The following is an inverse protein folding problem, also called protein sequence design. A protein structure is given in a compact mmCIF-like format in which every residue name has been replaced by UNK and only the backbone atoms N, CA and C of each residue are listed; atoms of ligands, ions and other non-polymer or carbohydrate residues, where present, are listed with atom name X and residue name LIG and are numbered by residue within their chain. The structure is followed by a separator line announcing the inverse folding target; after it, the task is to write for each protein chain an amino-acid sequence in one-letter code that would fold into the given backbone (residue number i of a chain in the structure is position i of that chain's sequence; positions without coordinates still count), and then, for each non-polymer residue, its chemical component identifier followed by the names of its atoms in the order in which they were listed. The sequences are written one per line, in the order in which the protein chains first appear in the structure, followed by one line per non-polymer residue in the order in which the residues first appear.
data_IF_029015055046
#
_entry.id   IF_029015055046
#
_cell.length_a   1.000
_cell.length_b   1.000
_cell.length_c   1.000
_cell.angle_alpha   90.00
_cell.angle_beta   90.00
_cell.angle_gamma   90.00
#
_symmetry.space_group_name_H-M   'P 1'
#
loop_
_entity.id
_entity.type
_entity.pdbx_description
1 polymer ?
#
# COMPACT_ATOMS: atom_id res chain seq x y z
N UNK A 1 -25.99 31.87 24.12
CA UNK A 1 -25.47 30.18 24.65
C UNK A 1 -25.53 29.16 24.49
N UNK A 2 -27.49 28.66 23.40
CA UNK A 2 -27.48 27.43 23.59
C UNK A 2 -27.30 27.17 21.75
N UNK A 3 -26.14 27.38 20.97
CA UNK A 3 -25.84 27.68 19.75
C UNK A 3 -24.68 27.04 19.46
N UNK A 4 -23.78 27.71 20.69
CA UNK A 4 -22.26 27.06 21.10
C UNK A 4 -21.89 25.82 21.87
N UNK A 5 -23.11 26.18 22.71
CA UNK A 5 -23.15 24.47 23.24
C UNK A 5 -23.66 23.24 22.37
N UNK A 6 -24.10 23.69 21.32
CA UNK A 6 -25.09 22.48 20.59
C UNK A 6 -24.04 22.08 19.51
N UNK A 7 -23.18 23.12 19.05
CA UNK A 7 -21.28 22.96 18.18
C UNK A 7 -20.75 22.48 18.42
N UNK A 8 -20.25 22.76 20.31
CA UNK A 8 -19.32 22.02 21.35
C UNK A 8 -19.88 20.14 21.19
N UNK A 9 -21.40 19.83 21.53
CA UNK A 9 -21.96 18.73 21.45
C UNK A 9 -21.75 17.64 19.81
N UNK A 10 -21.84 18.43 19.16
CA UNK A 10 -22.23 17.81 17.28
C UNK A 10 -20.64 17.35 17.42
N UNK A 11 -19.17 18.38 17.66
CA UNK A 11 -17.85 18.11 17.61
C UNK A 11 -17.81 17.36 18.04
N UNK A 12 -18.06 17.20 19.56
CA UNK A 12 -17.55 15.89 20.83
C UNK A 12 -17.97 14.69 19.99
N UNK A 13 -19.21 14.51 19.36
CA UNK A 13 -19.88 12.81 18.81
C UNK A 13 -18.79 12.86 17.67
N UNK A 14 -18.91 13.67 16.43
CA UNK A 14 -17.82 13.30 15.58
C UNK A 14 -16.21 13.50 16.05
N UNK A 15 -16.12 13.44 16.76
CA UNK A 15 -14.49 13.15 17.66
C UNK A 15 -14.81 11.97 18.21
N UNK A 16 -16.05 11.63 19.47
CA UNK A 16 -15.71 10.06 19.21
C UNK A 16 -16.20 9.08 18.43
N UNK A 17 -16.62 9.41 17.38
CA UNK A 17 -16.89 8.42 16.52
C UNK A 17 -15.70 7.96 15.22
N UNK A 18 -14.97 9.07 14.95
CA UNK A 18 -13.83 8.87 14.54
C UNK A 18 -12.80 7.89 15.49
N UNK A 19 -12.50 8.48 16.56
CA UNK A 19 -11.81 7.56 17.69
C UNK A 19 -12.56 5.81 17.62
N UNK A 20 -13.76 5.84 17.40
CA UNK A 20 -14.34 4.71 17.97
C UNK A 20 -14.11 3.65 16.25
N UNK A 21 -14.18 4.32 15.09
CA UNK A 21 -13.46 3.90 14.14
C UNK A 21 -12.39 3.46 13.78
N UNK A 22 -11.08 4.14 14.44
CA UNK A 22 -10.20 3.38 14.66
C UNK A 22 -10.00 2.48 15.58
N UNK A 23 -10.42 2.52 16.54
CA UNK A 23 -10.27 1.30 17.65
C UNK A 23 -10.87 -0.14 16.68
N UNK A 24 -12.38 0.28 16.10
CA UNK A 24 -12.43 -0.56 15.33
C UNK A 24 -11.83 -1.45 13.97
N UNK A 25 -11.05 0.02 13.69
CA UNK A 25 -10.12 -0.63 12.38
C UNK A 25 -8.72 -1.43 13.00
N UNK A 26 -8.63 -1.21 14.27
CA UNK A 26 -7.07 -1.83 14.91
C UNK A 26 -7.76 -3.44 15.32
N UNK A 27 -8.73 -3.36 15.79
CA UNK A 27 -9.38 -4.77 15.83
C UNK A 27 -9.21 -4.95 14.76
N UNK A 28 -9.67 -4.86 13.30
CA UNK A 28 -9.93 -5.50 12.47
C UNK A 28 -8.50 -5.81 12.10
N UNK A 29 -7.42 -5.35 12.40
CA UNK A 29 -5.90 -5.01 11.81
C UNK A 29 -5.41 -6.36 12.43
N UNK A 30 -5.48 -6.81 13.93
CA UNK A 30 -4.81 -7.42 14.83
C UNK A 30 -5.76 -8.51 14.31
N UNK A 31 -7.45 -8.75 14.30
CA UNK A 31 -8.04 -10.28 14.19
C UNK A 31 -6.99 -10.42 12.54
N UNK A 32 -7.08 -9.73 11.06
CA UNK A 32 -6.76 -9.99 9.87
C UNK A 32 -5.11 -11.05 10.23
N UNK A 33 -4.31 -10.05 11.18
CA UNK A 33 -3.01 -10.67 11.27
C UNK A 33 -2.90 -11.73 12.42
N UNK A 34 -3.69 -11.93 13.26
CA UNK A 34 -3.87 -13.39 13.99
C UNK A 34 -4.39 -14.54 13.00
N UNK A 35 -5.40 -14.15 12.00
CA UNK A 35 -6.10 -14.76 11.00
C UNK A 35 -5.05 -15.70 10.26
N UNK A 36 -3.93 -14.43 9.60
CA UNK A 36 -2.68 -14.77 8.47
C UNK A 36 -1.76 -15.60 9.28
N UNK A 37 -1.48 -15.38 10.87
CA UNK A 37 -0.31 -16.05 11.56
C UNK A 37 -1.14 -17.63 11.66
N UNK A 38 -2.38 -17.90 11.83
CA UNK A 38 -2.82 -19.04 12.28
C UNK A 38 -3.14 -20.06 11.30
N UNK A 39 -4.19 -19.32 10.17
CA UNK A 39 -4.51 -20.10 9.19
C UNK A 39 -3.64 -20.55 7.97
N UNK A 40 -3.31 -21.55 7.29
CA UNK A 40 -2.84 -21.83 6.31
C UNK A 40 -2.96 -23.40 5.79
N UNK A 41 -1.99 -23.81 4.84
CA UNK A 41 -2.52 -25.30 4.03
C UNK A 41 -1.76 -26.04 5.04
N UNK A 42 -1.46 -26.14 6.29
CA UNK A 42 -0.71 -27.10 6.96
C UNK A 42 -1.92 -26.22 8.13
N UNK A 43 -2.36 -27.25 9.21
CA UNK A 43 -3.42 -26.88 10.31
C UNK A 43 -2.34 -27.25 11.42
N UNK A 44 -2.18 -26.01 12.35
CA UNK A 44 -1.62 -26.05 13.45
C UNK A 44 -2.45 -26.13 14.63
N UNK A 45 -2.82 -27.21 15.36
CA UNK A 45 -3.98 -26.81 16.86
C UNK A 45 -3.49 -25.33 17.77
N UNK A 46 -4.45 -25.21 17.73
CA UNK A 46 -4.84 -23.77 18.74
C UNK A 46 -3.76 -23.75 19.85
N UNK A 47 -3.67 -25.22 20.40
CA UNK A 47 -3.36 -25.72 21.80
C UNK A 47 -2.03 -25.80 21.92
N UNK A 48 -0.95 -25.99 19.72
CA UNK A 48 0.34 -26.07 19.91
C UNK A 48 0.89 -24.86 20.47
N UNK A 49 -0.04 -23.51 19.81
CA UNK A 49 0.28 -22.27 20.01
C UNK A 49 1.02 -22.15 21.26
N UNK A 50 0.70 -22.35 22.70
CA UNK A 50 0.70 -22.08 23.95
C UNK A 50 2.28 -22.72 24.11
N UNK A 51 2.38 -23.88 23.70
CA UNK A 51 3.83 -25.35 23.54
C UNK A 51 4.83 -24.39 22.82
N UNK A 52 4.26 -23.53 21.49
CA UNK A 52 5.39 -23.44 20.94
C UNK A 52 6.23 -21.81 21.71
N UNK A 53 4.95 -20.92 21.82
CA UNK A 53 5.21 -19.75 23.04
C UNK A 53 6.35 -19.77 23.69
N UNK A 54 5.85 -21.06 24.67
CA UNK A 54 6.91 -21.36 25.87
C UNK A 54 8.01 -21.81 25.36
N UNK A 55 8.31 -21.88 23.99
CA UNK A 55 9.99 -22.82 23.80
C UNK A 55 9.66 -24.70 23.37
N UNK A 56 8.49 -24.77 23.99
CA UNK A 56 8.81 -26.26 23.33
C UNK A 56 7.35 -26.46 22.09
N UNK A 57 6.98 -27.61 22.07
CA UNK A 57 5.85 -27.68 20.51
C UNK A 57 6.86 -28.81 19.63
N UNK A 58 6.48 -29.40 18.77
CA UNK A 58 6.35 -29.95 17.19
C UNK A 58 7.51 -28.70 16.46
N UNK A 59 8.98 -29.47 16.53
CA UNK A 59 9.57 -28.77 15.67
C UNK A 59 9.34 -28.32 14.61
N UNK A 60 8.73 -28.90 13.53
CA UNK A 60 8.18 -28.76 12.53
C UNK A 60 6.82 -27.46 12.40
N UNK A 61 5.80 -27.84 13.31
CA UNK A 61 5.06 -26.46 13.40
C UNK A 61 5.55 -25.19 14.59
N UNK A 62 6.35 -25.51 14.95
CA UNK A 62 7.24 -24.32 15.36
C UNK A 62 7.96 -23.67 13.86
N UNK A 63 8.58 -24.11 13.58
CA UNK A 63 9.78 -23.73 12.13
C UNK A 63 8.22 -23.15 11.13
N UNK A 64 7.22 -23.68 11.22
CA UNK A 64 6.18 -23.18 9.90
C UNK A 64 5.30 -22.13 10.36
N UNK A 65 5.31 -21.57 12.02
CA UNK A 65 4.70 -20.46 12.20
C UNK A 65 5.80 -18.98 12.63
N UNK A 66 7.00 -19.56 12.99
CA UNK A 66 7.74 -18.88 13.16
C UNK A 66 8.83 -17.89 12.05
N UNK A 67 9.14 -18.97 10.96
CA UNK A 67 9.89 -19.07 10.08
C UNK A 67 8.92 -19.08 8.75
N UNK A 68 8.21 -19.07 8.80
CA UNK A 68 7.19 -19.16 7.35
C UNK A 68 5.73 -18.18 7.19
N UNK A 69 5.02 -18.16 8.29
CA UNK A 69 3.83 -17.40 8.64
C UNK A 69 3.76 -16.23 8.95
N UNK A 70 4.81 -16.50 9.97
CA UNK A 70 5.04 -14.98 11.14
C UNK A 70 5.58 -13.75 10.12
N UNK A 71 7.25 -14.17 9.35
CA UNK A 71 7.26 -12.72 8.36
C UNK A 71 6.69 -12.29 7.51
N UNK A 72 5.74 -13.59 6.68
CA UNK A 72 4.43 -13.63 5.47
C UNK A 72 3.60 -12.25 6.50
N UNK A 73 2.89 -12.75 7.60
CA UNK A 73 2.16 -11.73 8.19
C UNK A 73 2.47 -10.26 8.29
N UNK A 74 3.86 -10.37 8.45
CA UNK A 74 4.10 -8.96 8.81
C UNK A 74 4.60 -8.28 7.84
N UNK A 75 5.24 -8.81 6.73
CA UNK A 75 5.01 -8.05 5.20
C UNK A 75 3.75 -8.27 4.60
N UNK A 76 3.06 -8.98 5.45
CA UNK A 76 1.43 -7.96 4.69
C UNK A 76 0.73 -7.13 5.48
N UNK A 77 1.05 -6.86 6.34
CA UNK A 77 1.18 -6.07 7.48
C UNK A 77 1.65 -4.52 6.64
N UNK A 78 2.99 -4.56 6.85
CA UNK A 78 3.85 -4.00 6.17
C UNK A 78 3.08 -2.93 4.95
N UNK A 79 2.94 -4.25 4.25
CA UNK A 79 2.05 -3.83 2.65
C UNK A 79 1.32 -3.33 2.64
N UNK A 80 -0.18 -3.69 3.23
CA UNK A 80 -0.93 -3.17 3.14
C UNK A 80 -1.19 -1.40 3.98
N UNK A 81 0.03 -1.76 4.96
CA UNK A 81 -0.33 -0.41 5.80
C UNK A 81 0.11 0.76 4.50
N UNK A 82 1.97 0.55 4.25
CA UNK A 82 2.14 1.51 2.65
C UNK A 82 1.32 1.76 2.03
N UNK A 83 0.96 0.61 1.21
CA UNK A 83 0.07 1.45 -0.11
C UNK A 83 -1.12 1.98 0.47
N UNK A 84 -1.55 1.66 1.61
CA UNK A 84 -2.53 1.99 2.13
C UNK A 84 -2.57 3.93 2.47
N UNK A 85 -1.23 3.93 2.89
CA UNK A 85 -1.00 5.26 3.09
C UNK A 85 0.03 6.00 2.13
N UNK A 86 0.28 5.52 1.50
CA UNK A 86 0.98 6.49 0.21
C UNK A 86 -0.49 6.49 -0.60
N UNK A 87 -1.38 5.78 -0.65
CA UNK A 87 -2.60 5.97 -1.88
C UNK A 87 -3.24 7.35 -0.79
N UNK A 88 -3.68 7.62 0.44
CA UNK A 88 -4.03 8.45 1.08
C UNK A 88 -3.50 10.02 1.46
N UNK A 89 -1.94 9.58 1.02
CA UNK A 89 -0.88 10.90 0.69
C UNK A 89 -1.00 11.45 -0.74
N UNK A 90 -0.64 10.31 -1.73
CA UNK A 90 -1.17 11.18 -3.27
C UNK A 90 -2.55 11.61 -3.53
N UNK A 91 -3.84 11.02 -2.87
CA UNK A 91 -5.27 11.40 -2.83
C UNK A 91 -4.82 13.10 -2.52
N UNK A 92 -4.26 13.03 -1.19
CA UNK A 92 -3.95 14.79 -1.01
C UNK A 92 -3.31 15.48 -1.63
N UNK A 93 -2.35 15.20 -2.25
CA UNK A 93 -1.44 16.37 -3.11
C UNK A 93 -1.67 16.27 -4.29
N UNK A 94 -2.53 15.01 -5.35
CA UNK A 94 -3.13 15.18 -6.45
C UNK A 94 -4.64 15.58 -6.49
N UNK A 95 -5.52 16.28 -4.50
CA UNK A 95 -6.39 16.61 -5.02
C UNK A 95 -7.27 15.48 -5.97
N UNK A 96 -7.39 14.15 -5.65
CA UNK A 96 -7.91 13.76 -6.81
C UNK A 96 -8.20 12.04 -5.87
N UNK A 97 -9.39 11.59 -5.50
CA UNK A 97 -9.77 10.51 -4.63
C UNK A 97 -9.28 9.17 -5.01
N UNK A 98 -9.56 9.54 -6.63
CA UNK A 98 -8.93 8.30 -7.22
C UNK A 98 -7.52 7.89 -7.51
N UNK A 99 -6.64 8.51 -6.85
CA UNK A 99 -4.82 8.71 -7.12
C UNK A 99 -4.25 7.41 -6.29
N UNK A 100 -3.83 6.67 -7.04
CA UNK A 100 -3.43 5.53 -6.64
C UNK A 100 -1.95 5.54 -6.96
N UNK A 101 -1.58 4.94 -6.24
CA UNK A 101 0.58 5.27 -6.15
C UNK A 101 0.81 3.90 -8.49
N UNK A 102 -0.22 3.05 -7.98
CA UNK A 102 -0.44 2.19 -9.39
C UNK A 102 -0.08 3.04 -10.52
N UNK A 103 -1.35 3.79 -11.11
CA UNK A 103 -1.78 4.50 -11.61
C UNK A 103 -0.47 6.16 -11.83
N UNK A 104 -0.51 5.87 -11.06
CA UNK A 104 0.68 7.27 -11.72
C UNK A 104 1.70 6.95 -12.22
N UNK A 105 2.25 5.44 -12.20
CA UNK A 105 3.66 4.76 -12.84
C UNK A 105 4.66 4.31 -11.90
N UNK A 106 4.91 4.85 -10.50
CA UNK A 106 5.25 4.20 -10.39
C UNK A 106 5.81 2.51 -9.59
N UNK A 107 5.00 2.27 -9.89
CA UNK A 107 4.61 0.53 -9.89
C UNK A 107 5.17 -0.25 -11.33
N UNK A 108 5.15 0.87 -12.24
CA UNK A 108 5.76 0.58 -13.36
C UNK A 108 7.05 -0.02 -13.55
N UNK A 109 8.07 0.99 -12.93
CA UNK A 109 9.03 1.45 -12.93
C UNK A 109 9.73 0.39 -11.88
N UNK A 110 8.98 -0.03 -10.84
CA UNK A 110 9.08 -1.24 -10.14
C UNK A 110 8.84 -2.52 -11.02
N UNK A 111 8.05 -2.68 -11.87
CA UNK A 111 7.95 -3.48 -12.79
C UNK A 111 8.67 -3.97 -13.61
N UNK A 112 9.23 -2.88 -14.45
CA UNK A 112 10.20 -3.10 -15.46
C UNK A 112 11.42 -3.78 -14.84
N UNK A 113 12.05 -2.90 -13.57
CA UNK A 113 13.25 -2.95 -13.03
C UNK A 113 13.27 -4.41 -12.59
N UNK A 114 12.23 -4.95 -11.97
CA UNK A 114 12.33 -6.23 -11.33
C UNK A 114 11.90 -7.53 -12.21
N UNK A 115 11.32 -6.84 -12.82
CA UNK A 115 11.19 -8.13 -14.67
C UNK A 115 12.63 -8.13 -15.31
N UNK A 116 13.36 -6.81 -15.50
CA UNK A 116 14.61 -7.73 -15.88
C UNK A 116 15.62 -8.40 -15.41
N UNK A 117 15.29 -8.80 -14.00
CA UNK A 117 16.00 -9.26 -13.13
C UNK A 117 15.99 -10.54 -13.16
N UNK A 118 14.63 -10.91 -13.26
CA UNK A 118 13.72 -12.29 -13.08
C UNK A 118 13.80 -12.88 -14.18
N UNK A 119 13.61 -12.10 -15.70
CA UNK A 119 13.88 -12.73 -16.95
C UNK A 119 15.47 -12.80 -17.09
N UNK A 120 16.68 -11.51 -17.18
CA UNK A 120 17.55 -11.86 -17.72
C UNK A 120 18.63 -12.09 -16.54
N UNK A 121 18.55 -12.11 -15.77
CA UNK A 121 19.76 -12.46 -14.17
C UNK A 121 19.08 -13.10 -13.08
N UNK A 122 18.64 -14.66 -13.91
CA UNK A 122 17.26 -15.25 -12.84
C UNK A 122 18.78 -15.72 -11.78
N UNK A 123 19.67 -15.85 -11.95
CA UNK A 123 20.71 -16.20 -10.63
C UNK A 123 21.26 -15.56 -9.65
N UNK A 124 20.53 -14.01 -10.08
CA UNK A 124 20.29 -12.81 -9.08
C UNK A 124 19.13 -12.69 -8.46
N UNK A 125 18.58 -13.26 -7.93
CA UNK A 125 17.11 -13.14 -7.53
C UNK A 125 17.17 -12.41 -5.64
N UNK A 126 18.29 -12.41 -5.56
CA UNK A 126 18.19 -11.27 -4.01
C UNK A 126 18.44 -9.85 -4.84
N UNK A 127 18.37 -9.37 -5.87
CA UNK A 127 18.70 -7.83 -6.47
C UNK A 127 17.78 -7.86 -6.95
N UNK A 128 16.63 -8.36 -7.10
CA UNK A 128 14.93 -8.34 -7.60
C UNK A 128 14.44 -6.67 -6.44
N UNK A 129 14.50 -7.28 -5.44
CA UNK A 129 13.76 -6.17 -4.15
C UNK A 129 14.71 -4.77 -4.79
N UNK A 130 15.70 -4.64 -4.29
CA UNK A 130 16.46 -3.20 -4.18
C UNK A 130 16.15 -2.80 -5.85
N UNK A 131 16.51 -3.72 -6.76
CA UNK A 131 16.28 -2.81 -7.97
C UNK A 131 14.40 -2.72 -8.30
N UNK A 132 14.21 -3.08 -8.01
CA UNK A 132 12.65 -2.73 -8.24
C UNK A 132 12.35 -1.39 -6.96
N UNK A 133 12.83 -1.60 -6.34
CA UNK A 133 12.92 -0.40 -5.40
C UNK A 133 13.23 0.76 -6.02
N UNK A 134 14.55 0.67 -6.58
CA UNK A 134 15.54 1.99 -7.54
C UNK A 134 14.49 2.14 -8.63
N UNK A 135 13.93 1.12 -9.35
CA UNK A 135 12.88 1.56 -10.12
C UNK A 135 11.96 2.01 -10.21
N UNK A 136 11.16 1.93 -9.07
CA UNK A 136 9.73 2.68 -8.32
C UNK A 136 10.53 4.00 -8.23
N UNK A 137 11.27 4.35 -7.51
CA UNK A 137 12.34 5.75 -7.14
C UNK A 137 12.64 6.26 -8.31
N UNK A 138 13.10 5.96 -9.32
CA UNK A 138 13.47 6.46 -10.62
C UNK A 138 12.30 6.98 -11.02
N UNK A 139 11.11 6.16 -11.43
CA UNK A 139 10.31 6.30 -12.50
C UNK A 139 9.59 7.47 -11.31
N UNK A 140 9.37 7.39 -10.22
CA UNK A 140 8.80 9.11 -9.78
C UNK A 140 9.55 10.52 -10.09
N UNK A 141 10.54 10.06 -9.68
CA UNK A 141 11.36 11.25 -10.05
C UNK A 141 11.29 12.02 -11.52
N UNK A 142 11.74 10.65 -12.25
CA UNK A 142 10.87 10.92 -13.57
C UNK A 142 10.25 11.79 -13.89
N UNK A 143 8.88 11.53 -13.42
CA UNK A 143 7.59 11.75 -13.41
C UNK A 143 7.39 12.97 -12.73
N UNK A 144 7.85 13.78 -11.66
CA UNK A 144 7.83 14.55 -10.99
C UNK A 144 9.09 15.60 -11.88
N UNK A 145 9.80 15.46 -12.62
CA UNK A 145 10.73 16.24 -13.13
C UNK A 145 9.72 16.54 -14.30
N UNK A 146 9.53 15.86 -15.00
CA UNK A 146 8.53 15.91 -15.99
C UNK A 146 7.44 16.66 -15.91
N UNK A 147 6.46 16.77 -14.93
CA UNK A 147 5.35 17.13 -14.56
C UNK A 147 5.74 18.70 -13.94
N UNK A 148 6.95 18.91 -13.90
CA UNK A 148 7.67 20.68 -13.66
C UNK A 148 7.53 21.49 -14.15
N UNK A 149 6.94 22.44 -14.65
CA UNK A 149 6.66 23.66 -15.13
C UNK A 149 6.05 24.83 -14.27
N UNK A 150 7.15 26.06 -13.94
CA UNK A 150 6.94 26.94 -12.86
C UNK A 150 5.84 26.55 -11.82
N UNK A 151 6.32 25.72 -11.09
CA UNK A 151 5.41 24.72 -9.82
C UNK A 151 4.52 23.72 -10.45
N UNK A 152 4.57 22.36 -9.91
CA UNK A 152 3.64 21.25 -9.83
C UNK A 152 1.96 21.42 -10.21
N UNK A 153 1.59 21.18 -10.98
CA UNK A 153 0.05 20.73 -10.92
C UNK A 153 -0.15 19.42 -11.00
N UNK A 154 -1.24 18.87 -10.09
CA UNK A 154 -1.85 17.94 -10.23
C UNK A 154 -1.75 16.59 -11.79
N UNK A 155 -2.82 17.27 -12.41
CA UNK A 155 -3.09 16.84 -13.65
C UNK A 155 -1.48 16.97 -14.67
N UNK A 156 -0.65 17.68 -14.36
CA UNK A 156 0.83 17.53 -15.00
C UNK A 156 1.20 15.99 -14.54
N UNK A 157 1.20 15.60 -13.04
CA UNK A 157 1.87 14.86 -12.89
C UNK A 157 0.66 13.48 -13.32
N UNK A 158 -0.45 13.39 -13.26
CA UNK A 158 -1.53 12.07 -13.86
C UNK A 158 -0.70 12.08 -15.02
N UNK A 159 -0.81 13.22 -16.53
CA UNK A 159 -0.36 12.76 -17.77
C UNK A 159 1.35 12.45 -18.25
N UNK A 160 1.66 12.69 -16.94
CA UNK A 160 3.79 12.55 -17.02
C UNK A 160 3.59 10.95 -16.68
N UNK A 161 2.54 10.76 -15.51
CA UNK A 161 2.70 8.91 -15.31
C UNK A 161 2.08 8.20 -15.97
N UNK A 162 1.10 8.58 -16.83
CA UNK A 162 0.35 7.76 -17.73
C UNK A 162 1.71 7.38 -18.89
N UNK A 163 2.56 8.52 -19.21
CA UNK A 163 3.58 8.90 -20.38
C UNK A 163 4.50 7.67 -19.80
N UNK A 164 4.95 7.66 -18.82
CA UNK A 164 6.14 7.17 -18.39
C UNK A 164 6.03 5.43 -18.21
N UNK A 165 4.27 5.38 -17.88
CA UNK A 165 4.01 3.88 -17.41
C UNK A 165 3.73 2.78 -18.76
N UNK A 166 3.69 4.28 -19.77
CA UNK A 166 3.31 3.89 -21.24
C UNK A 166 4.39 3.12 -21.66
N UNK A 167 5.55 4.10 -21.65
CA UNK A 167 6.67 3.50 -22.07
C UNK A 167 7.42 2.72 -21.03
N UNK A 168 7.20 2.64 -19.91
CA UNK A 168 7.93 1.14 -18.74
C UNK A 168 7.33 -0.05 -19.58
N UNK A 169 6.16 0.06 -19.26
CA UNK A 169 4.96 -0.90 -20.10
C UNK A 169 5.25 -1.80 -21.12
N UNK A 170 5.92 -0.90 -22.84
CA UNK A 170 6.45 -1.26 -23.63
C UNK A 170 8.12 -2.00 -23.31
N UNK A 171 8.38 -1.51 -22.55
CA UNK A 171 10.17 -1.92 -21.70
C UNK A 171 9.32 -3.73 -21.33
N UNK A 172 8.58 -3.51 -20.17
CA UNK A 172 7.95 -4.80 -19.59
C UNK A 172 7.97 -6.02 -21.09
N UNK A 173 6.76 -5.43 -22.01
CA UNK A 173 6.36 -5.97 -22.85
C UNK A 173 7.55 -6.90 -23.95
N UNK A 174 8.32 -5.96 -24.28
CA UNK A 174 9.79 -6.35 -24.97
C UNK A 174 10.23 -7.40 -24.34
N UNK A 175 10.50 -7.24 -23.25
CA UNK A 175 11.05 -8.35 -22.60
C UNK A 175 10.34 -9.73 -22.66
N UNK A 176 9.03 -9.48 -22.21
CA UNK A 176 8.15 -10.89 -22.34
C UNK A 176 8.64 -11.59 -23.83
N UNK A 177 8.64 -10.72 -24.80
CA UNK A 177 8.19 -11.26 -25.80
C UNK A 177 9.61 -11.88 -26.43
N UNK A 178 10.85 -11.57 -26.03
CA UNK A 178 12.40 -11.86 -26.16
C UNK A 178 12.66 -12.71 -25.61
N UNK A 179 11.91 -13.24 -24.38
CA UNK A 179 12.52 -14.03 -23.18
C UNK A 179 10.99 -14.76 -22.77
N UNK A 180 10.21 -15.61 -24.08
CA UNK A 180 9.10 -16.07 -23.86
C UNK A 180 8.93 -17.05 -22.86
N UNK A 181 10.15 -17.95 -22.89
CA UNK A 181 10.54 -19.09 -22.60
C UNK A 181 10.77 -19.11 -20.70
N UNK A 182 10.79 -17.67 -20.08
CA UNK A 182 10.98 -17.24 -18.81
C UNK A 182 9.95 -16.47 -18.36
N UNK A 183 8.71 -16.62 -19.02
CA UNK A 183 8.21 -15.78 -18.55
C UNK A 183 7.32 -16.25 -16.73
N UNK A 184 7.32 -17.12 -16.74
CA UNK A 184 6.37 -17.59 -15.69
C UNK A 184 6.86 -16.89 -14.10
N UNK A 185 7.86 -16.81 -13.96
CA UNK A 185 8.41 -15.89 -12.41
C UNK A 185 7.51 -14.43 -12.75
N UNK A 186 7.74 -13.75 -14.13
CA UNK A 186 7.66 -12.49 -14.05
C UNK A 186 6.20 -12.00 -14.12
N UNK A 187 5.32 -13.05 -14.97
CA UNK A 187 4.01 -13.36 -14.27
C UNK A 187 3.33 -13.11 -13.16
N UNK A 188 3.91 -14.03 -12.53
CA UNK A 188 3.27 -14.24 -11.12
C UNK A 188 3.83 -12.43 -9.61
N UNK A 189 4.89 -11.56 -10.65
CA UNK A 189 5.74 -10.79 -9.71
C UNK A 189 4.59 -10.10 -10.59
N UNK A 190 4.29 -9.32 -11.68
CA UNK A 190 3.03 -8.63 -11.99
C UNK A 190 1.98 -8.62 -11.53
N UNK A 191 1.42 -10.09 -11.29
CA UNK A 191 0.60 -10.23 -10.32
C UNK A 191 -0.06 -9.53 -8.89
N UNK A 192 1.24 -9.87 -8.24
CA UNK A 192 1.57 -9.56 -7.03
C UNK A 192 1.32 -10.27 -6.17
N UNK A 193 1.59 -10.91 -5.18
CA UNK A 193 1.86 -11.85 -4.19
C UNK A 193 2.74 -11.58 -2.79
N UNK A 194 2.33 -12.43 -1.56
CA UNK A 194 3.21 -12.76 -0.85
C UNK A 194 3.99 -13.93 -0.31
N UNK A 195 3.61 -15.04 -1.48
CA UNK A 195 4.63 -16.12 -1.35
C UNK A 195 5.64 -15.89 -0.85
N UNK A 196 6.43 -17.41 -0.39
CA UNK A 196 7.97 -16.93 0.39
C UNK A 196 8.40 -16.10 0.44
N UNK A 197 7.70 -14.67 1.49
CA UNK A 197 7.66 -13.77 1.99
C UNK A 197 8.61 -14.03 3.18
N UNK A 198 9.99 -14.00 3.80
CA UNK A 198 10.84 -13.87 4.80
C UNK A 198 11.43 -13.08 5.81
N UNK A 199 11.55 -13.45 6.95
CA UNK A 199 12.35 -12.41 7.71
C UNK A 199 13.49 -11.21 6.80
N UNK A 200 14.47 -11.48 5.85
CA UNK A 200 15.16 -10.55 4.92
C UNK A 200 13.97 -9.51 4.57
N UNK A 201 12.79 -9.96 3.92
CA UNK A 201 11.87 -9.10 3.72
C UNK A 201 11.27 -8.18 4.65
N UNK A 202 11.52 -8.59 6.12
CA UNK A 202 10.45 -8.13 6.66
C UNK A 202 11.73 -6.82 6.76
N UNK A 203 13.06 -7.05 7.35
CA UNK A 203 14.01 -6.07 7.58
C UNK A 203 14.30 -5.17 6.22
N UNK A 204 14.11 -5.55 5.22
CA UNK A 204 14.10 -4.11 4.04
C UNK A 204 12.63 -3.85 4.12
N UNK A 205 11.82 -3.94 4.00
CA UNK A 205 10.57 -3.28 4.09
C UNK A 205 10.28 -2.27 5.48
N UNK A 206 10.30 -3.04 6.73
CA UNK A 206 9.97 -2.17 7.97
C UNK A 206 10.78 -0.50 8.11
N UNK A 207 12.19 0.14 7.50
CA UNK A 207 12.41 0.71 7.88
C UNK A 207 12.02 2.07 6.98
N UNK A 208 11.49 1.88 5.84
CA UNK A 208 11.18 2.54 5.22
C UNK A 208 9.62 2.98 5.31
N UNK A 209 8.87 1.55 6.32
CA UNK A 209 7.24 1.77 6.96
C UNK A 209 7.33 2.52 7.72
N UNK A 210 8.23 2.40 8.66
CA UNK A 210 8.18 3.50 10.09
C UNK A 210 8.44 4.87 9.55
N UNK A 211 9.51 4.94 9.02
CA UNK A 211 10.07 6.62 8.49
C UNK A 211 8.64 7.40 7.93
N UNK A 212 8.44 6.48 6.69
CA UNK A 212 7.34 6.70 5.84
C UNK A 212 5.56 7.21 6.50
N UNK A 213 5.41 5.99 7.67
CA UNK A 213 4.51 6.27 8.26
C UNK A 213 4.66 7.36 9.22
N UNK A 214 5.68 7.73 9.97
CA UNK A 214 5.77 8.75 10.83
C UNK A 214 5.70 9.89 9.93
N UNK A 215 6.23 9.97 9.32
CA UNK A 215 6.54 11.22 8.66
C UNK A 215 5.21 12.20 7.92
N UNK A 216 4.28 11.12 6.90
CA UNK A 216 2.78 11.38 6.79
C UNK A 216 2.32 11.70 8.33
N UNK A 217 2.34 11.01 8.77
CA UNK A 217 1.20 11.24 10.61
C UNK A 217 1.70 12.41 11.15
N UNK A 218 3.14 12.77 11.22
CA UNK A 218 3.83 14.49 11.58
C UNK A 218 2.74 15.59 10.86
N UNK A 219 3.07 15.05 9.40
CA UNK A 219 2.94 16.27 8.25
C UNK A 219 1.35 15.90 8.23
N UNK A 220 0.50 15.27 8.54
CA UNK A 220 -0.96 15.33 8.38
C UNK A 220 -2.04 16.85 8.36
N UNK A 221 -1.02 17.96 9.11
CA UNK A 221 -2.01 18.94 9.03
C UNK A 221 -1.51 19.67 7.86
N UNK A 222 -0.38 19.63 7.34
CA UNK A 222 -0.20 20.39 5.91
C UNK A 222 -0.72 19.63 4.65
N UNK A 223 -1.05 18.64 4.85
CA UNK A 223 -2.33 17.54 3.77
C UNK A 223 -3.53 18.06 4.16
N UNK A 224 -4.44 18.28 5.57
CA UNK A 224 -5.54 19.59 5.23
C UNK A 224 -5.64 20.77 5.01
N UNK A 225 -4.05 21.73 4.84
CA UNK A 225 -4.15 22.63 4.47
C UNK A 225 -4.40 22.53 3.06
N UNK A 226 -3.40 21.86 2.18
CA UNK A 226 -4.12 21.53 0.76
C UNK A 226 -4.99 21.61 0.38
N UNK A 227 -6.22 20.46 1.29
CA UNK A 227 -7.34 20.21 0.93
C UNK A 227 -8.31 21.44 0.53
N UNK A 228 -7.71 22.84 1.38
CA UNK A 228 -8.40 24.08 1.34
C UNK A 228 -8.07 25.29 -0.40
N UNK A 229 -6.96 24.58 -0.75
CA UNK A 229 -6.64 25.10 -2.05
C UNK A 229 -5.60 25.58 -2.07
N UNK A 230 -5.01 25.90 -2.80
CA UNK A 230 -3.55 26.63 -3.54
C UNK A 230 -3.30 27.97 -2.60
N UNK A 231 -4.44 29.07 -3.50
CA UNK A 231 -4.16 30.18 -2.40
C UNK A 231 -4.60 30.30 -1.19
N UNK A 232 -5.70 29.55 -0.92
CA UNK A 232 -5.79 29.75 1.07
C UNK A 232 -4.35 29.02 1.55
N UNK A 233 -3.89 28.03 1.22
CA UNK A 233 -2.58 27.36 1.96
C UNK A 233 -1.39 27.98 1.58
N UNK A 234 -1.57 29.01 0.84
CA UNK A 234 -0.31 29.78 0.75
C UNK A 234 -0.42 31.61 1.37
N UNK A 235 -1.98 31.61 1.55
CA UNK A 235 -1.94 32.66 2.35
C UNK A 235 -2.30 32.59 3.69
N UNK A 236 -2.02 31.23 4.19
CA UNK A 236 -1.69 30.59 5.97
C UNK A 236 -0.29 30.19 5.77
N UNK A 237 0.86 31.32 4.95
CA UNK A 237 1.95 30.79 4.83
C UNK A 237 2.39 29.57 4.58
N UNK A 238 2.00 28.73 3.80
CA UNK A 238 2.18 27.19 3.60
C UNK A 238 3.01 26.96 2.42
N UNK A 239 4.05 26.76 2.24
CA UNK A 239 4.91 26.66 1.05
C UNK A 239 4.35 25.24 -0.19
N UNK A 240 3.66 25.54 -0.79
CA UNK A 240 2.67 24.44 -1.57
C UNK A 240 3.15 23.74 -2.16
N UNK A 241 4.77 24.13 -2.87
CA UNK A 241 5.22 23.28 -3.69
C UNK A 241 6.25 22.18 -3.25
N UNK A 242 6.87 22.83 -1.60
CA UNK A 242 7.63 22.02 -1.00
C UNK A 242 6.78 20.93 -0.13
N UNK A 243 5.66 20.87 -0.03
CA UNK A 243 4.85 20.42 0.96
C UNK A 243 4.68 19.34 -0.20
N UNK A 244 3.85 19.91 -1.22
CA UNK A 244 3.60 18.56 -2.43
C UNK A 244 4.92 17.75 -2.93
N UNK A 245 6.05 18.50 -2.97
CA UNK A 245 7.38 17.48 -3.39
C UNK A 245 7.67 16.36 -2.05
N UNK A 246 7.53 16.82 -1.32
CA UNK A 246 7.55 15.77 0.14
C UNK A 246 7.09 14.96 0.04
N UNK A 247 6.05 15.08 0.24
CA UNK A 247 4.12 14.21 0.63
C UNK A 247 4.36 13.12 -0.46
N UNK A 248 5.13 14.01 -1.93
CA UNK A 248 4.93 12.72 -3.34
C UNK A 248 6.08 11.65 -2.58
N UNK A 249 7.11 12.44 -2.45
CA UNK A 249 8.46 11.68 -1.91
C UNK A 249 8.23 10.33 -0.93
N UNK A 250 7.50 10.80 -0.05
CA UNK A 250 6.89 10.31 1.01
C UNK A 250 6.00 8.60 0.65
N UNK A 251 5.05 9.66 0.18
CA UNK A 251 3.88 8.36 -1.52
C UNK A 251 4.76 7.21 -2.12
N UNK A 252 5.57 8.28 -2.73
CA UNK A 252 6.82 7.17 -3.62
C UNK A 252 7.23 6.35 -2.64
N UNK A 253 8.14 6.73 -1.67
CA UNK A 253 8.86 5.63 -0.90
C UNK A 253 8.11 5.04 -0.33
N UNK A 254 6.75 5.30 0.19
CA UNK A 254 6.01 3.84 1.00
C UNK A 254 5.47 2.95 -0.20
N UNK A 255 5.10 3.94 -1.55
CA UNK A 255 4.46 2.41 -2.50
C UNK A 255 6.02 1.75 -2.85
N UNK A 256 7.42 2.29 -3.38
CA UNK A 256 7.95 1.75 -3.54
C UNK A 256 8.46 0.61 -2.78
N UNK A 257 8.73 0.89 -1.18
CA UNK A 257 8.99 -0.11 -0.16
C UNK A 257 8.05 -1.48 -0.50
N UNK A 258 6.50 -1.06 -0.57
CA UNK A 258 5.83 -2.20 -0.85
C UNK A 258 5.41 -3.06 -2.51
N UNK A 259 5.74 -2.50 -3.40
CA UNK A 259 5.86 -3.01 -4.36
C UNK A 259 7.18 -4.06 -4.83
N UNK A 260 8.19 -3.68 -4.30
CA UNK A 260 9.38 -3.85 -4.07
C UNK A 260 9.57 -5.15 -3.75
N UNK A 261 8.65 -5.56 -2.97
CA UNK A 261 8.56 -6.77 -2.27
C UNK A 261 6.80 -8.05 -2.45
N UNK A 262 6.24 -6.73 -2.70
CA UNK A 262 4.93 -8.03 -2.77
C UNK A 262 4.74 -8.48 -4.69
N UNK A 263 5.12 -7.16 -5.39
CA UNK A 263 5.09 -7.44 -6.81
C UNK A 263 4.15 -5.92 -6.81
N UNK A 264 3.42 -6.11 -8.31
CA UNK A 264 2.87 -4.94 -8.84
C UNK A 264 1.23 -4.81 -7.89
N UNK A 265 0.89 -5.12 -6.40
CA UNK A 265 0.40 -5.05 -5.65
C UNK A 265 -1.49 -4.05 -6.32
N UNK A 266 -2.36 -3.97 -6.90
CA UNK A 266 -3.14 -2.32 -7.00
C UNK A 266 -4.53 -2.96 -5.99
N UNK A 267 -4.82 -1.18 -5.90
CA UNK A 267 -6.09 -1.14 -5.07
C UNK A 267 -6.20 -1.10 -4.17
N UNK A 268 -4.90 -1.20 -3.41
CA UNK A 268 -5.09 -1.10 -2.00
C UNK A 268 -5.06 0.35 -1.49
N UNK A 269 -3.92 1.39 -2.19
CA UNK A 269 -3.70 2.75 -2.30
C UNK A 269 -5.55 3.03 -3.00
N UNK A 270 -6.57 3.24 -3.57
CA UNK A 270 -7.56 3.60 -4.23
C UNK A 270 -8.43 3.52 -2.52
N UNK A 271 -8.82 1.43 -2.26
CA UNK A 271 -10.13 1.34 -1.82
C UNK A 271 -10.01 2.09 -0.77
N UNK A 272 -8.56 1.70 0.31
CA UNK A 272 -8.56 1.68 1.68
C UNK A 272 -8.90 3.10 2.27
N UNK A 273 -8.08 4.39 1.39
CA UNK A 273 -8.14 5.89 1.64
C UNK A 273 -9.62 6.13 1.98
N UNK A 274 -10.34 5.62 0.50
CA UNK A 274 -11.39 5.88 0.34
C UNK A 274 -12.21 5.64 1.25
N UNK A 275 -12.79 4.13 1.59
CA UNK A 275 -13.46 3.71 2.59
C UNK A 275 -13.57 4.50 4.03
N UNK A 276 -12.24 4.51 4.45
CA UNK A 276 -11.71 5.27 5.74
C UNK A 276 -12.64 6.70 5.61
N UNK A 277 -12.30 7.44 4.09
CA UNK A 277 -12.51 8.40 4.25
C UNK A 277 -14.33 8.96 4.54
N UNK A 278 -14.67 7.98 3.52
CA UNK A 278 -16.43 7.75 3.96
C UNK A 278 -16.82 7.31 5.28
N UNK A 279 -15.90 6.78 6.30
CA UNK A 279 -16.49 6.25 7.34
C UNK A 279 -16.01 7.86 8.43
N UNK A 280 -14.87 8.31 8.23
CA UNK A 280 -13.91 9.06 9.50
C UNK A 280 -14.00 10.57 9.20
N UNK A 281 -14.26 10.89 7.73
CA UNK A 281 -14.41 11.99 6.56
C UNK A 281 -13.01 12.51 6.41
N UNK A 282 -12.60 13.34 5.98
CA UNK A 282 -11.30 14.11 5.44
C UNK A 282 -10.25 14.33 5.76
N UNK A 283 -10.10 14.57 7.67
CA UNK A 283 -9.06 14.96 8.99
C UNK A 283 -8.25 13.76 8.56
N UNK A 284 -6.67 14.25 7.85
CA UNK A 284 -5.86 13.23 7.52
C UNK A 284 -5.18 12.90 8.86
N UNK A 285 -5.09 13.71 9.67
CA UNK A 285 -5.04 13.39 11.15
C UNK A 285 -5.39 11.65 11.79
N UNK A 286 -6.78 11.70 11.33
CA UNK A 286 -7.33 10.61 11.33
C UNK A 286 -7.44 9.49 10.31
N UNK A 287 -7.45 10.36 9.05
CA UNK A 287 -7.84 9.51 7.66
C UNK A 287 -6.17 8.82 7.66
N UNK A 288 -5.12 9.17 7.96
CA UNK A 288 -3.97 8.22 7.79
C UNK A 288 -3.88 6.99 8.57
N UNK A 289 -3.91 7.39 9.72
CA UNK A 289 -3.53 6.31 11.04
C UNK A 289 -4.86 5.04 10.68
N UNK A 290 -6.08 5.40 10.37
CA UNK A 290 -7.10 4.54 10.10
C UNK A 290 -6.74 3.91 8.63
N UNK A 291 -6.31 4.55 8.04
CA UNK A 291 -5.70 4.24 6.48
C UNK A 291 -5.02 2.85 6.59
N UNK A 292 -3.75 2.76 7.28
CA UNK A 292 -2.66 2.43 7.65
C UNK A 292 -3.59 0.82 8.27
N UNK A 293 -4.06 1.16 9.52
CA UNK A 293 -4.67 -0.25 10.44
C UNK A 293 -5.97 -0.68 9.41
N UNK A 294 -6.35 -0.34 8.15
CA UNK A 294 -7.75 -1.20 7.42
C UNK A 294 -6.89 -1.98 6.57
N UNK A 295 -5.65 -0.73 6.22
CA UNK A 295 -4.53 -1.55 4.91
C UNK A 295 -3.63 -2.51 5.62
N UNK A 296 -3.88 -2.95 6.73
CA UNK A 296 -3.35 -4.17 7.42
C UNK A 296 -4.00 -5.08 7.74
N UNK A 297 -5.24 -4.54 7.86
CA UNK A 297 -6.54 -5.59 7.48
C UNK A 297 -7.14 -6.29 6.38
N UNK A 298 -6.78 -5.57 4.95
CA UNK A 298 -7.45 -5.90 3.75
C UNK A 298 -6.15 -6.60 3.28
N UNK A 299 -5.01 -6.26 3.32
CA UNK A 299 -3.83 -7.45 3.08
C UNK A 299 -4.01 -8.19 3.16
N UNK A 300 -3.79 -8.60 4.87
CA UNK A 300 -3.84 -9.88 5.78
C UNK A 300 -4.98 -10.71 5.24
N UNK A 301 -5.84 -10.38 5.42
CA UNK A 301 -7.29 -10.88 5.29
C UNK A 301 -7.17 -11.65 3.88
N UNK A 302 -6.92 -10.84 2.62
CA UNK A 302 -7.24 -11.08 1.40
C UNK A 302 -5.72 -12.13 0.92
N UNK A 303 -4.82 -11.91 2.05
CA UNK A 303 -2.72 -13.16 1.66
C UNK A 303 -4.19 -14.25 2.38
N UNK A 304 -4.30 -14.13 3.38
CA UNK A 304 -5.24 -15.56 3.94
C UNK A 304 -6.11 -16.36 2.95
N UNK A 305 -7.10 -15.59 2.73
CA UNK A 305 -7.68 -16.05 1.74
C UNK A 305 -7.40 -17.02 0.42
N UNK A 306 -6.68 -16.25 -0.05
CA UNK A 306 -5.48 -16.93 -1.02
C UNK A 306 -4.88 -17.71 -1.04
N UNK A 307 -3.95 -17.87 -0.05
CA UNK A 307 -3.62 -19.22 0.71
C UNK A 307 -5.08 -19.77 0.91
N UNK A 308 -5.87 -20.11 1.44
CA UNK A 308 -6.84 -21.58 1.99
C UNK A 308 -8.14 -21.53 0.87
N UNK A 309 -8.20 -20.42 -0.08
CA UNK A 309 -9.41 -20.84 -0.69
C UNK A 309 -9.54 -21.80 -2.25
N UNK A 310 -8.23 -22.32 -2.21
CA UNK A 310 -7.97 -23.29 -3.41
C UNK A 310 -6.84 -24.34 -2.70
N UNK A 311 -6.85 -24.72 -1.84
CA UNK A 311 -5.88 -25.71 -1.38
C UNK A 311 -6.39 -27.31 -2.10
N UNK A 312 -5.02 -27.03 -2.62
CA UNK A 312 -3.35 -26.87 -2.35
C UNK A 312 -2.56 -25.79 -3.09
N UNK A 313 -3.55 -25.21 -4.07
CA UNK A 313 -2.92 -23.78 -4.55
C UNK A 313 -3.16 -22.65 -4.24
N UNK A 314 -2.12 -22.41 -3.75
CA UNK A 314 -1.75 -21.00 -3.56
C UNK A 314 -2.28 -19.59 -4.33
N UNK A 315 -3.33 -18.94 -4.68
CA UNK A 315 -3.57 -18.12 -5.45
C UNK A 315 -2.27 -16.22 -5.18
N UNK A 316 -1.94 -15.97 -5.98
CA UNK A 316 -1.40 -14.83 -5.62
C UNK A 316 -2.33 -13.38 -4.87
N UNK A 317 -2.38 -12.75 -4.29
CA UNK A 317 -3.12 -11.89 -3.24
C UNK A 317 -3.58 -10.96 -4.42
N UNK A 318 -3.07 -10.43 -5.14
CA UNK A 318 -3.52 -9.62 -6.02
C UNK A 318 -4.48 -9.73 -7.00
N UNK A 319 -4.72 -11.17 -7.56
CA UNK A 319 -5.90 -11.49 -7.86
C UNK A 319 -7.03 -11.13 -6.96
N UNK A 320 -6.98 -11.42 -5.58
CA UNK A 320 -8.52 -11.11 -4.65
C UNK A 320 -8.21 -9.16 -4.73
N UNK A 321 -7.26 -9.10 -4.74
CA UNK A 321 -7.28 -7.26 -4.64
C UNK A 321 -7.90 -6.81 -5.98
N UNK A 322 -7.46 -7.46 -7.47
CA UNK A 322 -8.60 -7.02 -8.40
C UNK A 322 -9.85 -6.85 -8.55
N UNK A 323 -10.01 -8.30 -8.27
CA UNK A 323 -11.98 -8.81 -7.74
C UNK A 323 -12.61 -7.97 -6.84
N UNK A 324 -11.96 -7.59 -5.89
CA UNK A 324 -12.53 -6.75 -4.75
C UNK A 324 -12.77 -5.44 -5.49
N UNK A 325 -11.53 -4.95 -6.14
CA UNK A 325 -10.88 -3.88 -6.04
C UNK A 325 -12.02 -2.98 -7.33
N UNK A 326 -11.76 -4.08 -8.60
CA UNK A 326 -12.53 -3.21 -9.75
C UNK A 326 -14.21 -3.24 -9.79
N UNK A 327 -14.81 -4.13 -9.11
CA UNK A 327 -16.24 -3.61 -8.65
C UNK A 327 -16.83 -2.60 -7.55
N UNK A 328 -16.13 -2.29 -6.83
CA UNK A 328 -15.33 -0.95 -5.80
C UNK A 328 -15.69 0.56 -6.29
N UNK A 329 -14.45 0.47 -7.07
CA UNK A 329 -14.17 1.12 -8.23
C UNK A 329 -15.12 1.52 -9.26
N UNK A 330 -16.04 0.61 -9.78
CA UNK A 330 -17.16 0.84 -10.84
C UNK A 330 -18.14 1.56 -9.81
N UNK A 331 -18.68 0.90 -8.48
CA UNK A 331 -19.43 1.10 -7.92
C UNK A 331 -18.89 2.71 -7.28
N UNK A 332 -17.73 3.25 -7.33
CA UNK A 332 -17.67 5.05 -6.81
C UNK A 332 -17.97 5.33 -7.92
N UNK A 333 -17.98 4.89 -9.21
CA UNK A 333 -17.54 5.81 -10.23
C UNK A 333 -19.08 6.32 -10.70
N UNK A 334 -20.42 5.40 -10.48
CA UNK A 334 -21.27 5.29 -10.84
C UNK A 334 -22.31 6.08 -9.45
N UNK A 335 -21.40 6.26 -8.38
CA UNK A 335 -21.86 7.24 -7.23
C UNK A 335 -21.67 8.52 -7.15
N UNK A 336 -20.41 8.96 -8.23
CA UNK A 336 -20.32 10.43 -8.17
C UNK A 336 -20.53 11.15 -9.48
N UNK A 337 -20.78 10.45 -10.72
CA UNK A 337 -21.71 10.43 -11.80
C UNK A 337 -23.09 10.45 -11.51
#
# INVERSE_FOLDING_TARGET
MNAVNEHKKFGMAIEKWRVLMLAAFAVLAAGGFLCSVLSGAVAIPVSALGDILNGGGDNANRQILLNIRLPRAIVAALVGMNLAVSGAVLQAVMKNPLADPHIIGISSGAGLAGIFVIVLFPALEYLIVPTAFCGAMLAAACIYILAWKNGIRPLRIVLAGVAVSSFLGAGISAILVLYSDRVHGALMWMVGGLAARSWPHVEIILPYAVIGFILAVCGARYLNILQLGDDVAKGLGVNVELVRLVFTAIGALLAASAVSVAGLLGFVGLIVPHTVRLLTGSDYRFLIPSSALLGIAVVTYSDTLARVAFVPLELPVGIFMAALGAPFFLFLLRKEL
#
